data_IF_817283578093
#
_entry.id   IF_817283578093
#
_cell.length_a   1.000
_cell.length_b   1.000
_cell.length_c   1.000
_cell.angle_alpha   90.00
_cell.angle_beta   90.00
_cell.angle_gamma   90.00
#
_symmetry.space_group_name_H-M   'P 1'
#
loop_
_entity.id
_entity.type
_entity.pdbx_description
1 polymer ?
#
# COMPACT_ATOMS: atom_id res chain seq x y z
N UNK A 1 3.55 10.76 15.08
CA UNK A 1 2.28 9.96 13.94
C UNK A 1 2.16 8.26 14.21
N UNK A 2 1.13 7.91 14.89
CA UNK A 2 0.93 6.57 15.21
C UNK A 2 0.32 5.89 13.62
N UNK A 3 0.90 4.98 13.03
CA UNK A 3 0.21 4.10 12.13
C UNK A 3 -0.35 2.94 12.52
N UNK A 4 -1.31 1.88 12.15
CA UNK A 4 -1.77 0.76 12.51
C UNK A 4 -2.02 0.19 11.06
N UNK A 5 -1.75 -1.44 10.91
CA UNK A 5 -2.02 -1.85 9.59
C UNK A 5 -2.84 -2.78 10.51
N UNK A 6 -4.10 -3.28 10.08
CA UNK A 6 -4.90 -4.48 10.06
C UNK A 6 -4.94 -5.01 8.74
N UNK A 7 -4.33 -6.39 9.03
CA UNK A 7 -3.91 -7.11 8.58
C UNK A 7 -5.31 -8.24 8.12
N UNK A 8 -5.61 -8.78 7.64
CA UNK A 8 -6.40 -9.93 7.03
C UNK A 8 -5.86 -11.15 5.87
N UNK A 9 -6.44 -12.22 5.92
CA UNK A 9 -5.82 -13.09 5.19
C UNK A 9 -6.79 -13.86 4.27
N UNK A 10 -7.43 -14.07 3.16
CA UNK A 10 -8.37 -14.31 2.74
C UNK A 10 -8.06 -15.96 2.03
N UNK A 11 -7.01 -16.36 2.36
CA UNK A 11 -6.64 -17.76 1.59
C UNK A 11 -6.75 -18.93 2.72
N UNK A 12 -7.04 -18.70 3.34
CA UNK A 12 -7.21 -20.07 4.41
C UNK A 12 -5.88 -20.86 4.64
N UNK A 13 -5.37 -20.21 5.45
CA UNK A 13 -3.51 -20.50 5.52
C UNK A 13 -2.65 -21.09 4.99
N UNK A 14 -2.72 -20.77 3.93
CA UNK A 14 -1.24 -20.56 2.54
C UNK A 14 -0.68 -19.55 3.61
N UNK A 15 0.60 -20.37 3.20
CA UNK A 15 1.69 -19.60 3.89
C UNK A 15 1.85 -17.85 3.04
N UNK A 16 2.81 -17.66 3.93
CA UNK A 16 3.01 -16.01 3.54
C UNK A 16 4.04 -15.92 4.03
N UNK A 17 4.75 -14.81 3.66
CA UNK A 17 6.18 -14.12 3.98
C UNK A 17 6.04 -12.79 4.70
N UNK A 18 4.53 -12.58 4.53
CA UNK A 18 3.96 -11.22 6.14
C UNK A 18 4.16 -11.88 7.11
N UNK A 19 4.50 -10.84 8.26
CA UNK A 19 4.43 -11.57 9.51
C UNK A 19 4.31 -10.27 10.62
N UNK A 20 4.35 -10.23 11.82
CA UNK A 20 4.00 -9.24 12.32
C UNK A 20 5.25 -8.23 12.47
N UNK A 21 6.05 -8.45 12.67
CA UNK A 21 8.09 -7.96 12.77
C UNK A 21 8.12 -7.13 11.01
N UNK A 22 7.34 -7.66 9.82
CA UNK A 22 7.25 -6.97 8.95
C UNK A 22 6.31 -5.66 8.83
N UNK A 23 5.55 -5.73 9.15
CA UNK A 23 4.04 -4.95 9.83
C UNK A 23 4.48 -4.29 11.00
N UNK A 24 5.02 -4.09 12.08
CA UNK A 24 5.37 -2.97 12.59
C UNK A 24 6.76 -2.48 12.17
N UNK A 25 7.28 -2.67 11.26
CA UNK A 25 8.67 -2.09 10.57
C UNK A 25 8.09 -1.22 9.54
N UNK A 26 6.81 -1.50 8.33
CA UNK A 26 6.47 -0.71 7.29
C UNK A 26 5.59 0.23 8.22
N UNK A 27 5.09 -0.20 9.35
CA UNK A 27 3.93 0.87 10.08
C UNK A 27 4.94 2.08 10.87
N UNK A 28 6.33 1.73 11.16
CA UNK A 28 7.17 2.60 11.38
C UNK A 28 7.89 3.36 9.81
N UNK A 29 8.28 2.71 8.67
CA UNK A 29 8.13 3.75 7.80
C UNK A 29 7.40 4.49 7.26
N UNK A 30 5.93 4.28 7.12
CA UNK A 30 4.48 4.93 7.06
C UNK A 30 4.48 5.82 7.89
N UNK A 31 4.90 6.12 9.38
CA UNK A 31 4.62 7.39 10.34
C UNK A 31 6.02 8.11 10.08
N UNK A 32 7.24 7.72 9.54
CA UNK A 32 8.17 8.14 9.40
C UNK A 32 8.31 9.04 8.17
N UNK A 33 7.34 8.82 7.16
CA UNK A 33 7.03 9.41 5.95
C UNK A 33 5.90 10.37 6.08
N UNK A 34 5.38 10.70 7.08
CA UNK A 34 4.08 10.83 7.43
C UNK A 34 4.16 11.96 8.15
N UNK A 35 5.36 11.73 8.99
CA UNK A 35 5.98 13.09 10.31
C UNK A 35 7.38 13.93 8.87
N UNK A 36 7.56 13.68 8.22
CA UNK A 36 8.57 13.86 6.95
C UNK A 36 7.58 15.02 6.16
N UNK A 37 6.86 14.52 5.40
CA UNK A 37 6.17 15.08 3.86
C UNK A 37 5.11 15.39 4.36
N UNK A 38 4.01 15.53 5.39
CA UNK A 38 3.14 16.02 6.43
C UNK A 38 1.97 15.88 5.21
N UNK A 39 1.59 15.21 4.84
CA UNK A 39 0.43 14.91 3.65
C UNK A 39 -0.96 14.66 4.41
N UNK A 40 -0.86 14.98 5.73
CA UNK A 40 -2.10 14.65 7.01
C UNK A 40 -2.61 15.43 7.48
N UNK A 41 -3.73 16.16 7.34
CA UNK A 41 -4.04 17.19 8.46
C UNK A 41 -3.69 17.22 9.96
N UNK A 42 -3.18 18.37 10.67
CA UNK A 42 -2.94 18.98 11.76
C UNK A 42 -3.45 17.72 12.67
N UNK A 43 -4.75 17.66 12.59
CA UNK A 43 -5.97 17.49 13.48
C UNK A 43 -5.49 16.00 13.93
N UNK A 44 -4.74 14.45 12.83
CA UNK A 44 -4.47 13.43 12.71
C UNK A 44 -3.30 13.12 13.61
N UNK A 45 -3.80 12.48 14.15
CA UNK A 45 -3.13 12.06 15.91
C UNK A 45 -2.30 11.13 15.03
N UNK A 46 -3.09 9.61 14.45
CA UNK A 46 -3.04 8.55 13.88
C UNK A 46 -3.82 8.34 12.73
N UNK A 47 -3.17 7.17 11.88
CA UNK A 47 -3.91 6.82 10.78
C UNK A 47 -3.76 5.09 10.96
N UNK A 48 -4.71 4.55 9.88
CA UNK A 48 -4.91 3.24 9.78
C UNK A 48 -4.88 2.66 8.20
N UNK A 49 -5.01 1.66 8.02
CA UNK A 49 -4.71 1.33 6.89
C UNK A 49 -5.31 -0.03 6.98
N UNK A 50 -6.51 -0.37 6.03
CA UNK A 50 -6.38 -2.44 6.04
C UNK A 50 -5.49 -3.01 5.03
N UNK A 51 -5.06 -3.95 5.47
CA UNK A 51 -4.22 -4.52 4.38
C UNK A 51 -4.91 -6.54 4.48
N UNK A 52 -5.03 -6.62 2.97
CA UNK A 52 -5.72 -7.92 2.67
C UNK A 52 -4.84 -9.05 2.07
N UNK A 53 -4.72 -9.93 2.34
CA UNK A 53 -4.14 -10.86 1.29
C UNK A 53 -5.11 -11.76 0.80
N UNK A 54 -5.02 -12.02 -0.52
CA UNK A 54 -5.95 -12.69 -1.68
C UNK A 54 -5.29 -13.87 -2.32
N UNK A 55 -5.94 -14.64 -2.44
CA UNK A 55 -5.37 -15.85 -3.61
C UNK A 55 -5.78 -14.98 -5.03
N UNK A 56 -4.86 -15.88 -6.35
CA UNK A 56 -5.00 -15.57 -7.43
C UNK A 56 -6.20 -15.57 -8.41
N UNK A 57 -7.31 -16.60 -7.86
CA UNK A 57 -8.71 -16.36 -7.93
C UNK A 57 -9.63 -15.41 -7.40
N UNK A 58 -9.09 -15.10 -6.14
CA UNK A 58 -9.53 -14.03 -5.49
C UNK A 58 -9.69 -12.55 -6.25
N UNK A 59 -7.95 -12.27 -6.22
CA UNK A 59 -7.91 -11.17 -7.01
C UNK A 59 -8.22 -10.91 -8.30
N UNK A 60 -8.18 -11.89 -8.71
CA UNK A 60 -9.01 -11.50 -10.14
C UNK A 60 -10.07 -11.41 -10.27
N UNK A 61 -11.33 -12.23 -9.28
CA UNK A 61 -12.52 -11.52 -8.95
C UNK A 61 -12.60 -10.14 -8.76
N UNK A 62 -11.99 -9.71 -7.83
CA UNK A 62 -11.94 -8.36 -7.01
C UNK A 62 -10.98 -7.81 -8.24
N UNK A 63 -10.43 -7.59 -9.48
CA UNK A 63 -9.83 -6.82 -10.52
C UNK A 63 -10.62 -6.51 -11.39
N UNK A 64 -11.43 -7.91 -11.99
CA UNK A 64 -12.26 -7.43 -12.63
C UNK A 64 -13.81 -7.07 -12.35
N UNK A 65 -14.57 -7.02 -10.78
CA UNK A 65 -15.06 -5.94 -10.57
C UNK A 65 -15.04 -4.80 -10.74
N UNK A 66 -13.79 -4.19 -9.66
CA UNK A 66 -13.54 -3.11 -9.92
C UNK A 66 -12.82 -1.99 -10.46
N UNK A 67 -12.04 -2.85 -11.49
CA UNK A 67 -11.02 -2.30 -12.18
C UNK A 67 -11.74 -2.67 -13.96
N UNK A 68 -12.25 -3.49 -14.16
CA UNK A 68 -12.65 -3.96 -15.36
C UNK A 68 -11.34 -4.51 -16.43
N UNK A 69 -10.48 -5.22 -15.50
CA UNK A 69 -9.37 -5.99 -16.12
C UNK A 69 -9.29 -7.28 -15.56
N UNK A 70 -9.03 -8.42 -16.68
CA UNK A 70 -8.91 -9.54 -16.40
C UNK A 70 -7.50 -9.60 -16.13
N UNK A 71 -7.60 -10.92 -15.57
CA UNK A 71 -6.74 -11.72 -14.30
C UNK A 71 -6.05 -10.88 -12.68
N UNK A 72 -5.24 -11.84 -12.17
CA UNK A 72 -4.83 -11.26 -10.88
C UNK A 72 -3.76 -10.40 -11.15
N UNK A 73 -3.92 -9.71 -10.53
CA UNK A 73 -2.85 -8.49 -9.98
C UNK A 73 -1.85 -8.70 -9.05
N UNK A 74 -1.04 -7.64 -8.85
CA UNK A 74 -0.12 -8.00 -7.52
C UNK A 74 -0.99 -7.09 -6.12
N UNK A 75 -0.97 -5.80 -6.95
CA UNK A 75 -1.84 -5.07 -5.70
C UNK A 75 -3.04 -3.87 -5.87
N UNK A 76 -3.90 -3.91 -5.08
CA UNK A 76 -4.98 -3.13 -5.51
C UNK A 76 -4.95 -2.31 -4.40
N UNK A 77 -5.59 -0.82 -4.56
CA UNK A 77 -5.44 0.23 -3.33
C UNK A 77 -6.68 0.90 -3.77
N UNK A 78 -7.79 0.65 -2.51
CA UNK A 78 -8.70 1.96 -2.54
C UNK A 78 -8.51 2.99 -1.81
N UNK A 79 -8.85 4.07 -2.23
CA UNK A 79 -8.50 5.20 -1.49
C UNK A 79 -9.80 5.66 -0.62
N UNK A 80 -10.12 6.22 0.49
CA UNK A 80 -11.02 6.55 1.45
C UNK A 80 -11.33 7.61 0.90
N UNK A 81 -10.36 9.01 0.19
CA UNK A 81 -10.30 10.58 0.49
C UNK A 81 -10.12 10.89 -0.64
N UNK A 82 -10.55 10.24 -1.68
CA UNK A 82 -10.51 11.00 -3.09
C UNK A 82 -11.46 11.54 -3.45
N UNK A 83 -11.30 12.95 -3.89
CA UNK A 83 -12.34 13.91 -4.57
C UNK A 83 -12.84 13.71 -6.24
N UNK A 84 -13.89 14.15 -6.58
CA UNK A 84 -14.47 14.56 -8.21
C UNK A 84 -13.14 14.29 -8.93
N UNK A 85 -12.25 15.22 -8.21
CA UNK A 85 -10.81 15.69 -9.26
C UNK A 85 -9.75 14.33 -9.16
N UNK A 86 -10.25 13.79 -8.56
CA UNK A 86 -8.88 12.91 -7.90
C UNK A 86 -7.91 12.96 -6.86
N UNK A 87 -7.95 13.94 -6.80
CA UNK A 87 -6.84 14.52 -5.16
C UNK A 87 -7.40 14.03 -3.88
N UNK A 88 -6.24 14.33 -3.42
CA UNK A 88 -6.43 13.54 -1.70
C UNK A 88 -7.05 14.93 -0.83
N UNK A 89 -8.71 14.05 -0.19
CA UNK A 89 -8.98 15.46 0.61
C UNK A 89 -9.55 14.66 1.69
N UNK A 90 -8.71 14.31 2.63
CA UNK A 90 -9.32 13.55 3.91
C UNK A 90 -10.37 15.05 4.81
N UNK A 91 -11.12 14.51 5.68
CA UNK A 91 -11.87 15.46 6.52
C UNK A 91 -10.36 16.02 7.33
N UNK A 92 -10.65 17.25 7.61
CA UNK A 92 -9.61 18.32 8.46
C UNK A 92 -9.78 17.88 10.32
N UNK A 93 -10.54 17.40 10.31
CA UNK A 93 -10.73 17.64 12.01
C UNK A 93 -11.11 16.10 12.48
N UNK A 94 -10.20 15.43 12.21
CA UNK A 94 -10.62 13.91 12.10
C UNK A 94 -8.83 13.65 12.88
N UNK A 95 -9.17 13.27 14.45
CA UNK A 95 -7.79 12.38 15.10
C UNK A 95 -7.33 11.13 14.68
N UNK A 96 -8.33 10.36 14.18
CA UNK A 96 -7.70 8.97 13.95
C UNK A 96 -8.45 8.76 12.29
N UNK A 97 -7.18 8.54 11.32
CA UNK A 97 -7.37 8.83 9.97
C UNK A 97 -7.47 7.86 9.26
N UNK A 98 -9.04 6.83 9.19
CA UNK A 98 -8.59 5.68 8.12
C UNK A 98 -8.35 5.71 6.57
N UNK A 99 -7.16 5.43 6.16
CA UNK A 99 -6.57 5.65 4.64
C UNK A 99 -7.30 5.02 3.49
N UNK A 100 -7.85 3.76 4.37
CA UNK A 100 -8.49 2.78 2.64
C UNK A 100 -7.45 1.50 2.95
N UNK A 101 -7.98 0.78 2.05
CA UNK A 101 -7.64 -0.61 1.76
C UNK A 101 -6.59 -0.70 0.74
N UNK A 102 -5.55 -1.85 1.09
CA UNK A 102 -4.51 -2.59 0.11
C UNK A 102 -4.87 -3.75 0.32
N UNK A 103 -4.83 -4.26 -0.54
CA UNK A 103 -5.44 -5.58 -1.03
C UNK A 103 -3.95 -6.85 -2.06
N UNK A 104 -3.67 -7.25 -1.36
CA UNK A 104 -2.28 -8.21 -2.09
C UNK A 104 -2.50 -9.22 -2.27
N UNK A 105 -1.93 -9.63 -3.28
CA UNK A 105 -1.51 -11.34 -4.18
C UNK A 105 -0.61 -11.86 -3.65
N UNK A 106 -0.49 -12.54 -3.25
CA UNK A 106 1.81 -12.69 -2.34
C UNK A 106 1.87 -13.83 -3.45
N UNK A 107 1.55 -14.58 -4.17
CA UNK A 107 1.39 -15.50 -5.23
C UNK A 107 1.97 -14.88 -6.32
N UNK A 108 0.99 -13.23 -6.59
CA UNK A 108 1.99 -12.77 -7.89
C UNK A 108 2.83 -11.72 -7.38
N UNK A 109 3.03 -11.31 -6.33
CA UNK A 109 3.80 -10.68 -5.88
C UNK A 109 5.27 -11.83 -6.15
N UNK A 110 5.52 -13.17 -5.74
CA UNK A 110 7.03 -14.05 -5.39
C UNK A 110 6.91 -14.04 -7.58
N UNK A 111 6.04 -14.42 -7.71
CA UNK A 111 6.46 -14.27 -9.35
C UNK A 111 7.02 -13.40 -10.06
N UNK A 112 6.35 -11.84 -9.64
CA UNK A 112 6.85 -10.73 -10.43
C UNK A 112 8.41 -10.59 -9.61
N UNK A 113 9.16 -10.81 -8.35
CA UNK A 113 9.89 -10.81 -7.62
C UNK A 113 11.09 -11.76 -8.73
N UNK A 114 10.77 -12.79 -8.57
CA UNK A 114 11.44 -14.21 -9.46
C UNK A 114 11.77 -13.35 -10.97
N UNK A 115 10.99 -12.98 -12.05
CA UNK A 115 11.08 -12.69 -13.04
C UNK A 115 11.84 -11.43 -13.12
N UNK A 116 11.96 -10.48 -11.70
CA UNK A 116 12.76 -9.37 -11.23
C UNK A 116 14.22 -9.34 -11.13
N UNK A 117 14.61 -10.70 -10.38
CA UNK A 117 15.57 -11.01 -10.11
C UNK A 117 15.40 -10.94 -8.64
N UNK A 118 14.55 -10.35 -8.17
CA UNK A 118 14.53 -9.78 -6.33
C UNK A 118 14.02 -10.50 -5.44
N UNK A 119 13.77 -10.41 -4.32
CA UNK A 119 13.48 -11.30 -3.46
C UNK A 119 11.74 -10.85 -3.34
N UNK A 120 10.83 -11.93 -2.47
CA UNK A 120 9.87 -12.07 -2.26
C UNK A 120 9.36 -10.79 -1.38
N UNK A 121 9.90 -10.98 -0.65
CA UNK A 121 9.91 -9.67 0.57
C UNK A 121 10.37 -7.96 0.03
N UNK A 122 11.40 -8.02 -0.71
CA UNK A 122 11.52 -6.63 -0.91
C UNK A 122 10.50 -6.20 -2.18
N UNK A 123 9.62 -7.22 -3.19
CA UNK A 123 8.98 -7.09 -3.98
C UNK A 123 7.34 -6.77 -3.03
N UNK A 124 6.98 -7.79 -2.11
CA UNK A 124 6.10 -7.48 -0.79
C UNK A 124 6.23 -5.78 -0.43
N UNK A 125 7.19 -5.74 0.04
CA UNK A 125 7.85 -3.89 0.99
C UNK A 125 7.01 -3.08 -0.35
N UNK A 126 7.55 -3.04 -1.87
CA UNK A 126 7.34 -2.48 -2.48
C UNK A 126 5.86 -2.23 -3.08
N UNK A 127 5.27 -3.22 -3.02
CA UNK A 127 4.08 -3.20 -3.32
C UNK A 127 3.33 -2.56 -2.11
N UNK A 128 3.28 -2.63 -1.14
CA UNK A 128 2.96 -2.28 0.01
C UNK A 128 3.28 -0.45 -0.11
N UNK A 129 4.11 -0.04 0.23
CA UNK A 129 4.93 1.38 -0.36
C UNK A 129 3.61 2.01 -1.15
N UNK A 130 4.10 1.68 -2.24
CA UNK A 130 2.89 1.73 -3.59
C UNK A 130 1.62 1.97 -3.16
N UNK A 131 0.71 0.89 -2.73
CA UNK A 131 -0.22 0.91 -2.39
C UNK A 131 -0.50 2.14 -1.77
N UNK A 132 -0.14 2.45 -0.17
CA UNK A 132 0.24 3.49 0.66
C UNK A 132 0.14 4.92 -0.14
N UNK A 133 0.93 4.81 -1.35
CA UNK A 133 1.17 6.47 -1.79
C UNK A 133 -0.14 6.59 -2.75
N UNK A 134 -0.46 5.63 -3.30
CA UNK A 134 -1.86 5.94 -4.17
C UNK A 134 -2.86 6.04 -2.70
N UNK A 135 -3.08 5.53 -1.72
CA UNK A 135 -4.13 6.47 -0.54
C UNK A 135 -4.23 7.62 0.11
N UNK A 136 -3.06 8.24 -0.52
CA UNK A 136 -2.53 9.64 0.08
C UNK A 136 -2.44 10.85 -0.99
N UNK A 137 -3.19 9.81 -2.28
CA UNK A 137 -3.52 10.68 -3.24
C UNK A 137 -2.30 10.49 -4.67
N UNK A 138 -1.04 9.94 -4.52
CA UNK A 138 -0.11 9.67 -5.64
C UNK A 138 -0.72 8.83 -6.72
N UNK A 139 -0.49 9.26 -7.66
CA UNK A 139 -1.06 8.43 -8.98
C UNK A 139 0.17 8.51 -10.36
N UNK A 140 0.35 7.48 -11.36
CA UNK A 140 1.32 7.25 -12.44
C UNK A 140 1.11 7.25 -13.80
N UNK A 141 -0.34 8.46 -13.97
CA UNK A 141 -0.84 8.44 -15.18
C UNK A 141 0.04 9.95 -15.63
N UNK A 142 0.59 10.13 -14.85
CA UNK A 142 1.32 11.24 -15.89
C UNK A 142 2.50 10.76 -15.09
N UNK A 143 3.84 11.29 -16.23
CA UNK A 143 5.41 11.10 -15.99
C UNK A 143 5.46 11.56 -15.06
N UNK A 144 5.51 12.84 -15.13
CA UNK A 144 6.26 13.73 -13.73
C UNK A 144 5.89 13.48 -12.54
N UNK A 145 4.14 12.98 -11.95
CA UNK A 145 3.67 12.30 -10.66
C UNK A 145 4.45 10.65 -10.83
N UNK A 146 4.53 10.06 -11.89
CA UNK A 146 4.96 8.36 -11.60
C UNK A 146 6.41 9.04 -10.87
N UNK A 147 7.46 9.74 -11.64
CA UNK A 147 8.57 9.88 -11.21
C UNK A 147 8.55 10.47 -9.81
N UNK A 148 7.69 11.50 -9.21
CA UNK A 148 7.98 11.40 -7.93
C UNK A 148 7.15 10.47 -7.17
N UNK A 149 6.67 9.59 -7.52
CA UNK A 149 5.80 8.08 -6.44
C UNK A 149 6.74 7.33 -6.57
N UNK A 150 7.61 7.25 -7.60
CA UNK A 150 8.73 5.76 -7.58
C UNK A 150 9.35 6.49 -6.68
N UNK A 151 9.91 7.75 -6.45
CA UNK A 151 11.24 7.81 -5.90
C UNK A 151 10.84 8.21 -4.21
N UNK A 152 9.69 8.68 -4.06
CA UNK A 152 9.32 8.43 -2.52
C UNK A 152 8.89 6.84 -2.11
N UNK A 153 8.64 5.76 -3.31
CA UNK A 153 8.86 4.17 -3.37
C UNK A 153 10.34 3.63 -2.65
N UNK A 154 10.86 4.67 -3.28
CA UNK A 154 12.01 3.81 -3.61
C UNK A 154 12.43 3.90 -2.22
N UNK A 155 12.54 4.93 -1.80
CA UNK A 155 13.12 6.04 -0.30
C UNK A 155 12.47 4.65 1.15
N UNK A 156 11.17 4.68 1.04
CA UNK A 156 10.59 4.00 1.96
C UNK A 156 10.82 2.65 1.67
N UNK A 157 11.26 1.79 0.91
CA UNK A 157 11.97 0.45 0.74
C UNK A 157 13.42 0.40 1.45
N UNK A 158 13.88 1.48 1.41
CA UNK A 158 15.23 1.36 1.41
C UNK A 158 15.37 1.52 3.01
N UNK A 159 14.65 2.41 3.62
CA UNK A 159 14.34 2.64 5.26
C UNK A 159 13.98 1.40 5.66
N UNK A 160 12.88 0.76 5.01
CA UNK A 160 12.15 -0.25 5.54
C UNK A 160 13.77 -1.83 5.88
N UNK A 161 14.62 -1.74 4.97
CA UNK A 161 15.64 -2.51 5.24
C UNK A 161 17.24 -2.13 5.77
N UNK A 162 16.82 -0.52 6.19
CA UNK A 162 17.92 -0.61 6.95
C UNK A 162 19.28 0.38 5.89
N UNK A 163 18.80 0.73 4.70
CA UNK A 163 19.91 1.19 3.83
C UNK A 163 19.82 2.84 3.31
#
# INVERSE_FOLDING_TARGET
MKTTIHCGDLRGGAENIWNAGMAERIEKVISDYIEAEKPLPEAAQECEISLTFAGEAQMAEINKEYRETEGPTDVLSFAMWENEEGAFEPPADWDSLPLGDIIVCPEVVAKNAEENGKSAESEMVLVICHGFLHLIGFDHAEEEERAAMWERQERMVKEFFGE
#
